data_IF_852111951837
#
_entry.id   IF_852111951837
#
_cell.length_a   1.000
_cell.length_b   1.000
_cell.length_c   1.000
_cell.angle_alpha   90.00
_cell.angle_beta   90.00
_cell.angle_gamma   90.00
#
_symmetry.space_group_name_H-M   'P 1'
#
loop_
_entity.id
_entity.type
_entity.pdbx_description
1 polymer ?
#
# COMPACT_ATOMS: atom_id res chain seq x y z
N UNK A 1 -69.63 34.97 22.18
CA UNK A 1 -68.94 34.23 21.13
C UNK A 1 -68.09 35.54 20.84
N UNK A 2 -66.75 35.14 21.12
CA UNK A 2 -65.74 36.24 20.98
C UNK A 2 -64.72 35.65 19.90
N UNK A 3 -64.66 36.66 18.55
CA UNK A 3 -63.60 36.12 17.81
C UNK A 3 -62.55 36.28 17.70
N UNK A 4 -61.52 35.10 17.61
CA UNK A 4 -60.31 35.33 18.33
C UNK A 4 -59.62 35.76 17.06
N UNK A 5 -58.83 37.17 17.22
CA UNK A 5 -58.01 37.43 16.33
C UNK A 5 -56.63 36.49 16.06
N UNK A 6 -56.06 36.28 14.67
CA UNK A 6 -55.07 35.57 14.53
C UNK A 6 -54.00 36.26 14.44
N UNK A 7 -52.89 36.54 15.57
CA UNK A 7 -51.44 36.54 15.36
C UNK A 7 -50.91 36.21 14.37
N UNK A 8 -49.80 36.67 13.62
CA UNK A 8 -49.23 36.57 12.63
C UNK A 8 -47.66 35.41 13.08
N UNK A 9 -47.79 34.76 12.74
CA UNK A 9 -45.95 33.81 13.01
C UNK A 9 -44.92 34.44 12.97
N UNK A 10 -44.42 34.98 14.07
CA UNK A 10 -42.79 35.32 13.63
C UNK A 10 -42.02 33.92 13.20
N UNK A 11 -40.96 34.01 12.30
CA UNK A 11 -40.07 33.31 12.31
C UNK A 11 -38.98 33.68 13.27
N UNK A 12 -38.76 32.52 14.31
CA UNK A 12 -37.65 32.55 14.64
C UNK A 12 -36.71 32.35 13.50
N UNK A 13 -35.58 32.90 13.46
CA UNK A 13 -34.44 32.55 12.63
C UNK A 13 -33.54 31.84 13.75
N UNK A 14 -33.92 29.90 13.33
CA UNK A 14 -32.72 29.56 14.45
C UNK A 14 -31.95 29.34 13.93
N UNK A 15 -30.60 30.47 14.45
CA UNK A 15 -29.47 30.34 14.60
C UNK A 15 -29.09 29.39 14.40
N UNK A 16 -29.03 28.62 13.19
CA UNK A 16 -28.02 27.03 13.15
C UNK A 16 -26.12 27.57 12.94
N UNK A 17 -25.64 27.49 14.17
CA UNK A 17 -24.26 27.82 14.08
C UNK A 17 -23.55 26.92 13.15
N UNK A 18 -22.97 27.58 11.72
CA UNK A 18 -22.22 27.40 11.32
C UNK A 18 -21.02 26.55 11.46
N UNK A 19 -20.97 25.25 11.52
CA UNK A 19 -19.80 24.09 12.17
C UNK A 19 -18.57 25.65 11.32
N UNK A 20 -17.38 25.27 12.40
CA UNK A 20 -16.38 26.09 11.37
C UNK A 20 -15.88 25.12 9.96
N UNK A 21 -15.91 26.40 8.95
CA UNK A 21 -16.02 25.84 7.82
C UNK A 21 -14.31 25.71 7.47
N UNK A 22 -14.06 24.27 8.09
CA UNK A 22 -12.56 24.34 7.87
C UNK A 22 -12.36 24.87 6.40
N UNK A 23 -10.88 25.06 5.97
CA UNK A 23 -10.77 25.55 5.02
C UNK A 23 -10.07 24.64 3.93
N UNK A 24 -10.58 24.53 2.43
CA UNK A 24 -10.17 23.18 1.74
C UNK A 24 -9.36 23.75 1.06
N UNK A 25 -8.14 23.26 0.92
CA UNK A 25 -6.47 23.11 0.03
C UNK A 25 -6.63 22.41 -1.10
N UNK A 26 -6.32 22.85 -1.96
CA UNK A 26 -6.37 22.20 -3.61
C UNK A 26 -4.88 21.88 -3.96
N UNK A 27 -4.55 20.67 -4.56
CA UNK A 27 -3.50 20.56 -5.22
C UNK A 27 -3.84 20.13 -6.98
N UNK A 28 -3.96 21.06 -7.83
CA UNK A 28 -3.47 20.86 -9.22
C UNK A 28 -3.25 19.33 -9.61
N UNK A 29 -3.65 18.48 -10.85
CA UNK A 29 -3.23 17.28 -11.63
C UNK A 29 -2.50 18.02 -12.64
N UNK A 30 -3.64 19.08 -13.51
CA UNK A 30 -3.39 19.23 -14.59
C UNK A 30 -2.57 20.53 -14.77
N UNK A 31 -2.17 21.36 -15.92
CA UNK A 31 -1.32 20.18 -17.33
C UNK A 31 -0.09 19.20 -16.80
N UNK A 32 -0.20 17.98 -16.97
CA UNK A 32 1.24 17.18 -16.74
C UNK A 32 2.21 17.61 -17.23
N UNK A 33 2.44 18.60 -17.82
CA UNK A 33 3.65 19.02 -18.53
C UNK A 33 4.30 20.02 -17.66
N UNK A 34 3.30 20.18 -16.11
CA UNK A 34 4.32 21.01 -14.92
C UNK A 34 5.39 19.96 -14.12
N UNK A 35 4.72 18.47 -14.37
CA UNK A 35 5.51 18.06 -13.24
C UNK A 35 6.82 17.21 -14.52
N UNK A 36 7.17 17.49 -16.00
CA UNK A 36 7.90 16.88 -16.62
C UNK A 36 9.43 17.55 -17.04
N UNK A 37 9.70 18.40 -15.70
CA UNK A 37 10.75 19.31 -15.44
C UNK A 37 12.13 17.29 -15.04
N UNK A 38 13.00 18.23 -14.92
CA UNK A 38 14.66 17.17 -14.20
C UNK A 38 13.79 16.22 -12.85
N UNK A 39 14.42 15.57 -13.09
CA UNK A 39 13.58 14.14 -11.98
C UNK A 39 14.10 14.30 -10.21
N UNK A 40 12.73 14.13 -9.82
CA UNK A 40 12.84 14.67 -8.39
C UNK A 40 14.20 13.74 -7.87
N UNK A 41 14.88 13.63 -6.82
CA UNK A 41 15.71 12.85 -6.48
C UNK A 41 15.71 11.50 -5.52
N UNK A 42 15.71 10.72 -5.90
CA UNK A 42 15.06 9.31 -4.85
C UNK A 42 16.15 8.74 -4.39
N UNK A 43 16.19 8.51 -3.24
CA UNK A 43 17.06 7.98 -1.89
C UNK A 43 17.16 6.43 -2.17
N UNK A 44 18.35 5.49 -2.25
CA UNK A 44 18.40 4.13 -2.17
C UNK A 44 17.77 3.74 -0.91
N UNK A 45 16.69 3.33 -1.14
CA UNK A 45 15.89 2.92 0.32
C UNK A 45 16.53 1.98 1.15
N UNK A 46 16.74 1.85 2.21
CA UNK A 46 17.20 0.89 3.53
C UNK A 46 16.04 0.38 4.32
N UNK A 47 15.94 -0.98 4.93
CA UNK A 47 15.47 -1.09 5.69
C UNK A 47 15.97 -0.95 7.22
N UNK A 48 15.06 -1.12 8.20
CA UNK A 48 15.36 -0.22 8.75
C UNK A 48 14.88 -1.34 9.98
N UNK A 49 13.74 -2.38 9.61
CA UNK A 49 13.13 -3.80 10.56
C UNK A 49 12.45 -4.41 9.57
N UNK A 50 11.90 -5.39 9.75
CA UNK A 50 10.90 -6.57 9.52
C UNK A 50 10.21 -6.86 10.33
N UNK A 51 9.04 -7.65 10.45
CA UNK A 51 8.10 -8.46 11.36
C UNK A 51 7.19 -8.99 10.18
N UNK A 52 6.64 -9.99 11.20
CA UNK A 52 5.64 -11.28 10.26
C UNK A 52 4.37 -11.20 11.06
N UNK A 53 3.02 -11.55 10.53
CA UNK A 53 1.91 -11.62 11.04
C UNK A 53 1.24 -13.21 10.51
N UNK A 54 1.24 -13.51 11.31
CA UNK A 54 0.88 -15.15 11.55
C UNK A 54 -0.43 -15.54 11.15
N UNK A 55 -1.00 -17.24 10.64
CA UNK A 55 -1.96 -17.76 10.12
C UNK A 55 -3.23 -17.32 10.99
N UNK A 56 -3.12 -16.59 12.59
CA UNK A 56 -4.25 -16.69 13.48
C UNK A 56 -4.10 -14.76 13.37
N UNK A 57 -3.37 -13.98 12.26
CA UNK A 57 -3.27 -12.54 12.58
C UNK A 57 -1.91 -11.86 14.18
N UNK A 58 -1.55 -12.74 14.43
CA UNK A 58 -0.90 -11.79 15.71
C UNK A 58 0.64 -12.03 15.13
N UNK A 59 0.74 -10.33 15.30
CA UNK A 59 2.49 -9.78 15.37
C UNK A 59 3.46 -10.46 15.26
N UNK A 60 4.66 -10.82 15.23
CA UNK A 60 6.00 -11.24 15.38
C UNK A 60 6.72 -10.30 15.22
N UNK A 61 7.35 -9.70 15.95
CA UNK A 61 9.08 -8.93 14.94
C UNK A 61 10.31 -9.50 15.00
N UNK A 62 10.05 -10.95 13.88
CA UNK A 62 10.78 -11.62 13.27
C UNK A 62 10.63 -11.84 11.77
N UNK A 63 11.49 -13.09 11.60
CA UNK A 63 11.23 -13.18 9.89
C UNK A 63 10.23 -14.41 9.47
N UNK A 64 9.42 -15.18 10.25
CA UNK A 64 8.97 -16.31 10.39
C UNK A 64 8.30 -16.60 9.27
N UNK A 65 7.67 -15.63 8.59
CA UNK A 65 6.89 -15.33 7.67
C UNK A 65 7.89 -15.65 6.44
N UNK A 66 8.90 -15.04 6.47
CA UNK A 66 9.39 -14.71 5.30
C UNK A 66 9.71 -15.87 3.94
N UNK A 67 9.46 -15.93 2.88
CA UNK A 67 9.15 -16.93 2.00
C UNK A 67 10.36 -17.16 1.08
N UNK A 68 10.95 -18.27 0.82
CA UNK A 68 12.21 -18.43 -0.49
C UNK A 68 11.46 -18.38 -1.83
N UNK A 69 11.38 -17.82 -2.81
CA UNK A 69 11.57 -17.65 -4.43
C UNK A 69 11.52 -19.41 -4.86
N UNK A 70 11.18 -19.96 -5.05
CA UNK A 70 11.08 -21.12 -6.11
C UNK A 70 10.27 -21.14 -7.01
N UNK A 71 10.56 -21.48 -8.47
CA UNK A 71 9.60 -21.14 -9.68
C UNK A 71 8.35 -22.01 -9.81
N UNK A 72 7.39 -21.70 -9.99
CA UNK A 72 6.10 -22.92 -9.87
C UNK A 72 6.12 -24.20 -11.05
N UNK A 73 6.27 -25.32 -11.07
CA UNK A 73 6.19 -25.97 -12.22
C UNK A 73 4.65 -25.65 -13.20
N UNK A 74 5.06 -25.22 -14.39
CA UNK A 74 4.23 -24.51 -15.48
C UNK A 74 2.87 -26.38 -15.86
N UNK A 75 3.69 -27.18 -15.67
CA UNK A 75 2.70 -28.60 -16.61
C UNK A 75 1.43 -28.70 -15.08
N UNK A 76 1.47 -27.99 -14.13
CA UNK A 76 0.37 -28.30 -13.10
C UNK A 76 0.01 -26.46 -12.10
N UNK A 77 0.42 -25.62 -13.26
CA UNK A 77 0.22 -24.04 -12.55
C UNK A 77 -1.08 -23.89 -12.71
N UNK A 78 -2.68 -24.67 -12.12
CA UNK A 78 -3.83 -23.79 -12.25
C UNK A 78 -3.90 -22.94 -11.09
N UNK A 79 -4.13 -21.71 -11.40
CA UNK A 79 -4.66 -21.01 -9.87
C UNK A 79 -6.08 -21.09 -9.26
N UNK A 80 -6.42 -21.69 -9.82
CA UNK A 80 -8.25 -22.32 -9.34
C UNK A 80 -8.29 -23.64 -7.77
N UNK A 81 -7.45 -23.92 -8.10
CA UNK A 81 -6.93 -24.99 -6.82
C UNK A 81 -6.80 -24.63 -6.01
N UNK A 82 -7.74 -24.90 -5.15
CA UNK A 82 -7.46 -24.80 -2.98
C UNK A 82 -9.06 -23.24 -2.98
N UNK A 83 -9.41 -22.76 -3.70
CA UNK A 83 -10.50 -21.62 -3.93
C UNK A 83 -11.47 -21.92 -2.75
N UNK A 84 -12.24 -23.21 -3.01
CA UNK A 84 -12.98 -23.67 -2.16
C UNK A 84 -12.50 -23.17 -0.54
N UNK A 85 -11.29 -23.57 -0.27
CA UNK A 85 -10.51 -23.89 1.05
C UNK A 85 -9.83 -22.56 1.21
N UNK A 86 -10.20 -21.27 0.76
CA UNK A 86 -9.29 -20.30 0.76
C UNK A 86 -10.08 -19.46 1.96
N UNK A 87 -8.85 -19.24 2.98
CA UNK A 87 -8.88 -18.43 3.93
C UNK A 87 -8.65 -16.81 4.04
N UNK A 88 -9.53 -16.05 3.98
CA UNK A 88 -9.50 -14.84 3.83
C UNK A 88 -9.52 -14.27 5.12
N UNK A 89 -8.45 -13.17 5.14
CA UNK A 89 -8.19 -12.32 6.67
C UNK A 89 -10.18 -11.63 6.99
N UNK A 90 -10.34 -11.17 7.68
CA UNK A 90 -11.47 -10.26 7.95
C UNK A 90 -11.32 -8.66 7.31
N UNK A 91 -11.59 -8.30 6.16
CA UNK A 91 -11.65 -7.30 6.07
C UNK A 91 -12.70 -5.97 6.85
N UNK A 92 -13.65 -6.14 8.09
CA UNK A 92 -13.89 -5.58 8.95
C UNK A 92 -13.29 -4.81 9.70
N UNK A 93 -12.21 -6.10 10.23
CA UNK A 93 -11.09 -4.71 11.23
C UNK A 93 -10.25 -4.29 10.01
N UNK A 94 -10.70 -2.76 11.25
CA UNK A 94 -9.57 -1.87 10.60
C UNK A 94 -8.40 -1.83 11.08
N UNK A 95 -7.36 -1.77 10.61
CA UNK A 95 -6.06 -2.19 10.72
C UNK A 95 -5.67 -1.38 11.06
N UNK A 96 -5.61 -0.12 9.97
CA UNK A 96 -4.74 1.20 9.97
C UNK A 96 -3.28 1.48 9.72
N UNK A 97 -3.11 1.67 10.34
CA UNK A 97 -1.49 1.88 10.28
C UNK A 97 -0.75 1.28 11.68
N UNK A 98 -1.75 0.38 12.67
CA UNK A 98 -1.09 -0.02 13.61
C UNK A 98 0.00 -0.36 13.55
N UNK A 99 0.26 -1.62 13.04
CA UNK A 99 1.32 -2.71 12.65
C UNK A 99 2.53 -2.33 12.58
N UNK A 100 2.28 -1.17 11.53
CA UNK A 100 3.68 -0.15 11.18
C UNK A 100 3.93 0.64 12.31
N UNK A 101 2.98 1.28 12.97
CA UNK A 101 3.80 1.83 14.48
C UNK A 101 4.32 1.56 15.39
N UNK A 102 3.74 -0.39 15.33
CA UNK A 102 4.00 -0.92 16.16
C UNK A 102 5.60 -1.20 15.90
N UNK A 103 5.86 -1.77 15.17
CA UNK A 103 7.40 -2.21 14.21
C UNK A 103 8.21 -1.02 14.85
N UNK A 104 7.59 0.20 14.18
CA UNK A 104 8.59 1.48 14.76
C UNK A 104 8.81 1.82 15.95
N UNK A 105 7.62 1.68 16.96
CA UNK A 105 8.41 1.17 18.46
C UNK A 105 8.88 0.63 18.95
N UNK A 106 8.79 -0.89 18.48
CA UNK A 106 9.75 -1.77 18.74
C UNK A 106 11.22 -1.43 18.20
N UNK A 107 11.12 -1.11 16.92
CA UNK A 107 12.74 -0.93 16.28
C UNK A 107 13.54 0.78 17.24
N UNK A 108 12.68 1.57 17.60
CA UNK A 108 13.11 2.50 18.96
C UNK A 108 13.68 2.22 20.19
N UNK A 109 13.16 0.74 20.46
CA UNK A 109 13.44 0.53 21.70
C UNK A 109 14.75 -0.47 21.76
N UNK A 110 15.53 -0.95 20.65
CA UNK A 110 16.21 -1.57 20.34
C UNK A 110 17.83 -0.71 19.69
N UNK A 111 17.17 0.05 19.12
CA UNK A 111 18.45 1.53 18.52
C UNK A 111 19.16 2.37 19.74
N UNK A 112 19.86 2.52 19.12
CA UNK A 112 20.83 3.63 20.12
C UNK A 112 20.43 5.08 19.79
N UNK A 113 20.32 5.36 18.74
CA UNK A 113 19.66 6.71 18.26
C UNK A 113 18.33 6.47 18.14
N UNK A 114 17.25 6.87 18.97
CA UNK A 114 15.83 6.97 18.60
C UNK A 114 14.99 7.50 17.02
N UNK A 115 16.20 8.44 17.25
CA UNK A 115 15.59 9.39 15.68
C UNK A 115 16.27 8.70 14.41
N UNK A 116 17.00 7.44 14.39
CA UNK A 116 17.17 7.12 13.24
C UNK A 116 15.87 6.50 12.38
N UNK A 117 14.73 6.47 13.27
CA UNK A 117 13.37 6.26 12.38
C UNK A 117 12.29 7.71 12.14
N UNK A 118 13.03 8.96 12.41
CA UNK A 118 12.20 10.02 12.67
C UNK A 118 12.01 10.44 11.05
N UNK A 119 11.23 10.56 10.29
CA UNK A 119 10.97 10.82 9.46
C UNK A 119 10.09 12.18 9.11
N UNK A 120 10.12 12.84 7.98
CA UNK A 120 8.79 13.74 7.52
C UNK A 120 7.57 13.12 7.46
N UNK A 121 7.47 11.79 6.55
CA UNK A 121 6.35 11.21 6.66
C UNK A 121 6.39 9.85 7.15
N UNK A 122 5.19 8.85 7.95
CA UNK A 122 5.38 7.53 7.73
C UNK A 122 4.02 6.92 7.24
N UNK A 123 3.73 5.55 6.67
CA UNK A 123 2.55 5.59 6.04
C UNK A 123 3.10 4.45 5.58
N UNK A 124 1.77 3.40 4.87
CA UNK A 124 2.31 1.87 4.15
C UNK A 124 2.94 2.46 2.57
N UNK A 125 3.24 1.53 2.03
CA UNK A 125 4.13 1.72 1.05
C UNK A 125 2.96 1.77 -0.57
N UNK A 126 1.63 1.31 -0.31
CA UNK A 126 0.80 1.44 -0.70
C UNK A 126 0.62 2.55 -0.80
N UNK A 127 0.13 3.62 -0.16
CA UNK A 127 -0.07 4.46 -0.33
C UNK A 127 0.42 5.58 -1.24
N UNK A 128 1.49 5.89 -0.90
CA UNK A 128 2.70 6.66 -1.82
C UNK A 128 2.66 5.89 -3.54
N UNK A 129 2.33 4.74 -3.87
CA UNK A 129 2.31 4.23 -4.93
C UNK A 129 1.29 4.68 -5.45
N UNK A 130 0.03 4.79 -4.74
CA UNK A 130 -1.52 5.38 -5.61
C UNK A 130 -0.89 7.13 -5.80
N UNK A 131 -0.38 7.71 -4.95
CA UNK A 131 0.42 9.35 -4.84
C UNK A 131 1.14 9.15 -6.75
N UNK A 132 2.07 8.68 -6.40
CA UNK A 132 3.28 8.55 -8.11
C UNK A 132 2.31 8.33 -8.95
N UNK A 133 1.13 6.93 -8.69
CA UNK A 133 0.39 6.27 -9.98
C UNK A 133 -0.84 8.14 -10.22
N UNK A 134 -1.09 8.58 -9.51
CA UNK A 134 -2.08 9.88 -9.79
C UNK A 134 -2.47 10.35 -11.09
N UNK A 135 -0.80 11.12 -11.95
CA UNK A 135 -0.93 11.57 -12.55
C UNK A 135 -1.71 10.61 -13.81
N UNK A 136 -1.42 9.37 -13.85
CA UNK A 136 -1.86 8.39 -15.55
C UNK A 136 -3.08 7.44 -14.69
N UNK A 137 -3.43 7.17 -12.96
CA UNK A 137 -4.48 6.27 -12.74
C UNK A 137 -5.78 7.45 -12.80
N UNK A 138 -7.07 6.54 -12.49
CA UNK A 138 -7.96 7.33 -12.50
C UNK A 138 -8.79 6.42 -11.21
N UNK A 139 -8.25 5.96 -10.15
CA UNK A 139 -8.72 5.54 -9.16
C UNK A 139 -8.82 6.34 -8.09
N UNK A 140 -10.20 6.24 -7.42
CA UNK A 140 -10.15 7.70 -6.32
C UNK A 140 -9.53 6.95 -5.11
N UNK A 141 -9.42 7.91 -4.04
CA UNK A 141 -8.63 7.29 -2.95
C UNK A 141 -8.96 8.64 -2.03
N UNK A 142 -8.92 7.98 -0.62
CA UNK A 142 -9.36 8.97 0.39
C UNK A 142 -8.46 8.60 1.89
N UNK A 143 -7.33 9.47 1.81
CA UNK A 143 -6.74 9.54 2.80
C UNK A 143 -7.05 9.77 4.10
N UNK A 144 -6.40 9.29 5.51
CA UNK A 144 -6.80 10.36 6.82
C UNK A 144 -5.07 10.22 6.92
N UNK A 145 -4.63 11.50 7.38
CA UNK A 145 -3.59 12.10 7.84
C UNK A 145 -3.62 13.43 8.97
N UNK A 146 -2.47 12.70 9.72
CA UNK A 146 -2.41 13.65 11.08
C UNK A 146 -0.61 14.20 11.01
N UNK A 147 -0.25 15.04 11.66
CA UNK A 147 0.90 15.45 12.49
C UNK A 147 1.19 15.01 13.47
N UNK A 148 2.39 14.65 14.18
CA UNK A 148 2.67 14.11 15.51
C UNK A 148 3.93 14.32 15.78
N UNK A 149 4.46 15.18 16.38
CA UNK A 149 6.05 15.36 16.61
C UNK A 149 6.84 15.25 15.45
N UNK A 150 5.96 16.15 14.96
CA UNK A 150 6.74 16.98 13.35
C UNK A 150 6.55 15.81 12.44
N UNK A 151 6.32 14.51 12.60
CA UNK A 151 6.01 13.56 12.44
C UNK A 151 4.36 13.36 11.11
N UNK A 152 4.58 13.48 9.78
CA UNK A 152 3.19 13.39 9.13
C UNK A 152 2.81 11.92 8.97
N UNK A 153 1.70 11.66 9.68
CA UNK A 153 1.47 9.74 9.51
C UNK A 153 0.56 10.11 8.59
N UNK A 154 -0.28 9.21 7.36
CA UNK A 154 -0.57 8.98 6.45
C UNK A 154 -1.72 7.52 6.47
N UNK A 155 -2.68 7.44 6.39
CA UNK A 155 -3.29 5.96 6.51
C UNK A 155 -4.66 5.93 5.21
N UNK A 156 -4.84 5.41 4.68
CA UNK A 156 -5.98 5.25 4.12
C UNK A 156 -7.45 4.69 4.39
N UNK A 157 -8.72 5.73 4.15
CA UNK A 157 -9.51 5.34 4.26
C UNK A 157 -10.51 4.49 3.15
N UNK A 158 -11.35 3.65 3.36
CA UNK A 158 -12.17 2.82 2.21
C UNK A 158 -12.76 3.98 1.91
N UNK A 159 -12.83 3.82 0.62
CA UNK A 159 -14.20 5.35 0.17
C UNK A 159 -15.47 4.45 -0.66
N UNK A 160 -16.32 5.18 -0.68
CA UNK A 160 -17.65 4.81 -0.91
C UNK A 160 -17.92 3.75 -1.72
N UNK A 161 -16.61 4.25 -3.11
CA UNK A 161 -16.54 2.98 -4.56
C UNK A 161 -16.22 2.36 -4.15
N UNK A 162 -15.11 1.72 -3.13
CA UNK A 162 -14.20 0.66 -2.98
C UNK A 162 -14.90 -0.19 -2.41
N UNK A 163 -16.36 0.50 -1.54
CA UNK A 163 -16.70 -0.41 -0.66
C UNK A 163 -17.99 -1.06 -1.56
N UNK A 164 -18.64 -0.04 -2.36
CA UNK A 164 -19.69 -0.79 -3.61
C UNK A 164 -18.66 -1.55 -4.66
N UNK A 165 -17.82 -1.04 -4.87
CA UNK A 165 -17.06 -2.42 -5.90
C UNK A 165 -16.99 -3.71 -4.68
N UNK A 166 -16.39 -4.22 -3.69
CA UNK A 166 -15.69 -4.94 -2.80
C UNK A 166 -17.48 -5.94 -3.02
N UNK A 167 -18.52 -5.14 -2.32
CA UNK A 167 -20.14 -5.43 -2.32
C UNK A 167 -20.49 -6.16 -3.92
N UNK A 168 -19.97 -6.08 -4.66
CA UNK A 168 -20.98 -5.83 -5.87
C UNK A 168 -19.63 -6.82 -6.72
N UNK A 169 -18.59 -7.46 -6.12
CA UNK A 169 -17.85 -8.22 -6.82
C UNK A 169 -18.09 -9.34 -7.26
N UNK A 170 -18.18 -10.09 -8.69
CA UNK A 170 -19.10 -11.39 -9.11
C UNK A 170 -17.93 -12.27 -8.69
N UNK A 171 -18.57 -13.88 -8.66
CA UNK A 171 -17.24 -14.90 -8.52
C UNK A 171 -16.86 -14.92 -9.35
N UNK A 172 -16.42 -14.70 -10.05
CA UNK A 172 -14.90 -14.60 -11.32
C UNK A 172 -14.05 -13.05 -10.41
N UNK A 173 -14.56 -12.49 -10.29
CA UNK A 173 -13.66 -11.61 -9.73
C UNK A 173 -12.85 -11.81 -8.68
N UNK A 174 -13.86 -12.40 -7.29
CA UNK A 174 -13.35 -12.99 -6.51
C UNK A 174 -12.19 -14.40 -6.73
N UNK A 175 -12.69 -14.71 -7.47
CA UNK A 175 -11.48 -16.43 -7.97
C UNK A 175 -10.28 -16.08 -8.46
N UNK A 176 -10.41 -14.41 -9.60
CA UNK A 176 -8.78 -13.64 -9.93
C UNK A 176 -8.01 -13.31 -9.14
N UNK A 177 -8.87 -12.66 -7.69
CA UNK A 177 -8.28 -11.99 -6.47
C UNK A 177 -7.72 -13.19 -5.71
N UNK A 178 -8.12 -14.36 -5.44
CA UNK A 178 -7.59 -15.36 -5.14
C UNK A 178 -6.02 -16.39 -6.05
N UNK A 179 -6.59 -15.84 -7.51
CA UNK A 179 -5.38 -16.35 -8.38
C UNK A 179 -3.84 -15.56 -7.71
N UNK A 180 -3.94 -14.43 -7.38
CA UNK A 180 -2.60 -14.03 -6.48
C UNK A 180 -1.75 -14.76 -5.93
N UNK A 181 -2.83 -14.96 -4.58
CA UNK A 181 -2.00 -15.60 -3.83
C UNK A 181 -1.66 -17.04 -3.96
N UNK A 182 -2.78 -17.85 -4.98
CA UNK A 182 -2.07 -19.11 -5.24
C UNK A 182 -1.04 -18.60 -5.92
N UNK A 183 -0.72 -18.22 -6.51
CA UNK A 183 0.47 -18.25 -7.99
C UNK A 183 1.90 -17.73 -6.42
N UNK A 184 1.48 -17.08 -5.97
CA UNK A 184 2.79 -16.98 -4.30
C UNK A 184 3.30 -18.09 -3.60
N UNK A 185 2.07 -18.94 -3.53
CA UNK A 185 2.04 -20.19 -2.64
C UNK A 185 2.87 -20.99 -3.39
N UNK A 186 2.55 -21.48 -4.93
CA UNK A 186 3.11 -22.13 -6.21
C UNK A 186 4.19 -21.67 -6.33
N UNK A 187 4.80 -20.32 -6.07
CA UNK A 187 6.24 -19.82 -6.35
C UNK A 187 6.75 -19.82 -5.01
N UNK A 188 6.65 -20.21 -4.35
CA UNK A 188 7.54 -20.29 -3.30
C UNK A 188 7.67 -21.25 -1.98
N UNK A 189 8.60 -21.06 -1.65
CA UNK A 189 8.97 -22.58 -0.45
C UNK A 189 9.32 -21.42 0.66
N UNK A 190 9.52 -22.66 1.95
CA UNK A 190 9.82 -21.86 3.55
C UNK A 190 10.74 -21.97 3.62
N UNK A 191 11.92 -23.26 2.96
CA UNK A 191 13.06 -23.02 3.71
C UNK A 191 14.13 -22.50 2.25
N UNK A 192 15.29 -22.01 2.56
CA UNK A 192 15.74 -21.67 1.53
C UNK A 192 16.70 -22.70 0.31
N UNK A 193 16.09 -22.80 -0.51
CA UNK A 193 17.04 -24.19 -1.96
C UNK A 193 18.60 -23.67 -2.29
N UNK A 194 19.28 -24.72 -1.44
CA UNK A 194 20.75 -24.53 -1.73
C UNK A 194 20.97 -25.79 -2.48
N UNK A 195 22.19 -25.87 -3.18
CA UNK A 195 22.64 -26.91 -3.69
C UNK A 195 23.38 -27.96 -2.50
N UNK A 196 23.59 -27.50 -1.53
CA UNK A 196 23.66 -28.71 -0.13
C UNK A 196 22.39 -29.14 0.75
N UNK A 197 21.51 -28.00 0.50
CA UNK A 197 20.17 -28.59 1.10
C UNK A 197 19.07 -28.02 0.37
N UNK A 198 18.78 -28.91 -0.59
CA UNK A 198 17.79 -29.01 -1.76
C UNK A 198 15.98 -28.61 -0.70
N UNK A 199 15.39 -28.17 -1.91
CA UNK A 199 14.08 -27.71 -0.91
C UNK A 199 13.46 -29.48 -0.76
N UNK A 200 12.51 -29.68 0.11
CA UNK A 200 12.10 -30.63 0.67
C UNK A 200 10.74 -31.42 -0.80
N UNK A 201 10.93 -31.94 -0.97
CA UNK A 201 9.79 -32.90 -2.19
C UNK A 201 8.47 -32.87 -1.86
N UNK A 202 8.32 -32.98 -0.46
CA UNK A 202 6.86 -32.97 0.30
C UNK A 202 6.36 -31.31 0.54
N UNK A 203 7.15 -30.68 0.74
CA UNK A 203 6.81 -29.19 0.35
C UNK A 203 6.62 -28.82 -0.93
N UNK A 204 7.07 -29.50 -1.85
CA UNK A 204 7.02 -29.24 -3.35
C UNK A 204 5.64 -29.92 -3.71
N UNK A 205 5.32 -30.93 -3.21
CA UNK A 205 4.47 -31.50 -3.41
C UNK A 205 2.94 -30.96 -2.75
N UNK A 206 3.20 -31.10 -1.29
CA UNK A 206 2.26 -30.26 -0.84
C UNK A 206 1.35 -28.80 -0.98
N UNK A 207 2.55 -27.71 -1.90
CA UNK A 207 2.42 -26.41 -1.75
C UNK A 207 1.13 -26.60 -3.54
N UNK A 208 1.19 -27.59 -3.98
CA UNK A 208 -0.14 -27.89 -5.46
C UNK A 208 -1.34 -27.86 -4.67
N UNK A 209 -1.58 -28.31 -3.12
CA UNK A 209 -2.78 -28.11 -2.91
C UNK A 209 -2.99 -27.58 -1.59
N UNK A 210 -1.96 -26.92 -1.54
CA UNK A 210 -2.05 -26.11 0.27
C UNK A 210 -3.20 -25.03 0.32
N UNK A 211 -3.70 -25.20 1.33
CA UNK A 211 -4.72 -24.05 1.91
C UNK A 211 -3.69 -22.79 1.82
N UNK A 212 -4.39 -22.01 1.06
CA UNK A 212 -3.90 -20.45 1.03
C UNK A 212 -4.61 -19.58 2.55
N UNK A 213 -3.79 -18.80 2.96
CA UNK A 213 -4.26 -17.83 3.74
C UNK A 213 -3.65 -16.34 3.70
N UNK A 214 -4.97 -15.50 3.58
CA UNK A 214 -4.28 -14.22 3.85
C UNK A 214 -4.18 -13.50 4.83
N UNK A 215 -4.21 -14.19 6.05
CA UNK A 215 -3.53 -13.50 7.28
C UNK A 215 -2.01 -13.47 7.25
N UNK A 216 -1.40 -14.58 6.77
CA UNK A 216 -0.04 -14.46 6.96
C UNK A 216 0.62 -13.60 5.56
N UNK A 217 1.33 -12.82 6.46
CA UNK A 217 2.44 -11.70 5.83
C UNK A 217 3.53 -11.81 6.55
N UNK A 218 4.74 -11.08 5.55
CA UNK A 218 5.87 -10.75 6.03
C UNK A 218 5.81 -9.39 5.40
N UNK A 219 6.70 -8.26 6.34
CA UNK A 219 6.36 -6.81 6.57
C UNK A 219 8.01 -6.01 6.66
N UNK A 220 8.12 -5.38 5.62
CA UNK A 220 9.68 -5.06 5.68
C UNK A 220 9.02 -3.01 6.48
N UNK A 221 9.95 -2.86 6.97
CA UNK A 221 9.92 -1.31 7.15
C UNK A 221 10.98 -0.49 6.41
N UNK A 222 11.02 0.37 5.38
CA UNK A 222 11.92 0.93 4.73
C UNK A 222 12.29 2.04 4.94
N UNK A 223 13.09 2.91 5.17
CA UNK A 223 13.92 4.69 5.16
C UNK A 223 14.44 4.96 3.67
N UNK A 224 13.58 5.99 2.97
CA UNK A 224 14.01 6.34 2.24
C UNK A 224 13.98 7.50 2.48
N UNK A 225 14.48 8.95 1.23
CA UNK A 225 13.82 10.30 0.74
C UNK A 225 13.54 10.16 -0.85
N UNK A 226 12.27 11.27 -1.17
CA UNK A 226 11.92 11.74 -2.00
C UNK A 226 12.22 13.37 -2.38
N UNK A 227 13.13 13.61 -3.10
CA UNK A 227 13.51 15.02 -3.12
C UNK A 227 14.12 15.32 -1.66
N UNK A 228 13.32 16.47 -1.08
CA UNK A 228 13.63 16.86 0.06
C UNK A 228 12.84 15.79 1.29
N UNK A 229 11.55 15.32 1.46
CA UNK A 229 11.12 14.50 1.89
C UNK A 229 11.27 13.32 2.44
N UNK A 230 11.53 13.06 3.50
CA UNK A 230 11.98 11.52 3.93
C UNK A 230 10.89 10.66 4.26
N UNK A 231 10.97 9.70 4.08
CA UNK A 231 9.70 8.93 4.47
C UNK A 231 10.33 7.93 4.82
N UNK A 232 9.19 7.04 5.80
CA UNK A 232 9.27 5.64 6.12
C UNK A 232 8.09 5.40 6.22
N UNK A 233 8.25 4.18 5.21
CA UNK A 233 7.17 3.06 5.15
C UNK A 233 7.18 1.45 5.29
N UNK A 234 6.03 1.04 5.67
CA UNK A 234 5.70 -0.54 5.88
C UNK A 234 5.70 -0.90 4.80
N UNK A 235 6.00 -2.16 3.62
CA UNK A 235 5.90 -2.98 3.03
C UNK A 235 5.38 -4.29 3.10
N UNK A 236 4.52 -5.02 2.52
CA UNK A 236 4.15 -6.58 2.42
C UNK A 236 5.65 -7.05 1.27
N UNK A 237 6.32 -8.30 1.37
CA UNK A 237 7.40 -8.69 0.83
C UNK A 237 6.78 -9.84 0.57
N UNK A 238 6.76 -10.45 -0.81
CA UNK A 238 6.16 -12.10 -1.32
C UNK A 238 7.24 -12.80 -1.04
N UNK A 239 8.55 -12.77 -1.47
CA UNK A 239 9.72 -13.59 -1.03
C UNK A 239 11.40 -13.26 -1.26
N UNK A 240 12.20 -13.69 -0.85
CA UNK A 240 13.43 -13.40 -0.94
C UNK A 240 14.10 -14.71 -2.19
N UNK A 241 14.97 -13.98 -2.29
CA UNK A 241 16.03 -14.96 -3.42
C UNK A 241 17.43 -15.27 -2.79
N UNK A 242 17.29 -14.82 -1.41
CA UNK A 242 18.70 -15.14 -0.51
C UNK A 242 18.41 -14.88 0.93
N UNK A 243 18.90 -15.86 1.91
CA UNK A 243 18.98 -15.65 3.55
C UNK A 243 18.86 -13.94 3.50
N UNK A 244 18.04 -13.49 4.85
CA UNK A 244 18.66 -12.30 5.15
C UNK A 244 20.10 -12.52 5.70
N UNK A 245 20.85 -11.62 5.65
CA UNK A 245 21.87 -11.13 6.45
C UNK A 245 22.01 -10.07 7.11
N UNK A 246 22.03 -10.05 8.67
CA UNK A 246 21.84 -8.94 9.72
C UNK A 246 22.91 -7.76 9.24
N UNK A 247 23.41 -7.85 8.37
CA UNK A 247 24.84 -7.21 8.69
C UNK A 247 24.76 -6.21 7.18
N UNK A 248 23.72 -6.61 6.31
CA UNK A 248 23.54 -6.09 4.73
C UNK A 248 22.03 -5.79 4.60
N UNK A 249 21.62 -4.49 3.90
CA UNK A 249 20.29 -4.24 3.25
C UNK A 249 19.90 -5.27 2.86
N UNK A 250 18.69 -6.23 3.02
CA UNK A 250 17.83 -7.35 2.14
C UNK A 250 17.26 -7.15 1.25
N UNK A 251 17.17 -5.47 0.77
CA UNK A 251 16.27 -5.09 0.02
C UNK A 251 16.21 -5.50 -1.65
N UNK A 252 17.54 -5.13 -1.88
CA UNK A 252 18.22 -6.49 -3.38
C UNK A 252 18.11 -7.78 -3.17
N UNK A 253 18.00 -8.40 -2.51
CA UNK A 253 17.19 -9.87 -2.08
C UNK A 253 15.39 -9.97 -2.51
N UNK A 254 15.16 -9.50 -2.50
CA UNK A 254 13.28 -9.23 -2.50
C UNK A 254 13.25 -9.69 -3.68
N UNK A 255 11.76 -9.93 -3.66
CA UNK A 255 10.85 -10.34 -4.76
C UNK A 255 9.44 -10.27 -4.92
N UNK A 256 9.09 -9.50 -5.96
CA UNK A 256 7.98 -9.07 -5.74
C UNK A 256 7.02 -9.97 -6.67
N UNK A 257 5.70 -10.82 -6.54
CA UNK A 257 5.21 -12.11 -7.14
C UNK A 257 3.94 -11.48 -7.72
N UNK A 258 3.41 -11.48 -8.82
CA UNK A 258 2.28 -10.67 -9.59
C UNK A 258 1.52 -12.34 -10.63
N UNK A 259 0.42 -11.72 -11.13
CA UNK A 259 -0.52 -12.55 -12.29
C UNK A 259 -0.72 -11.31 -13.08
N UNK A 260 -0.93 -12.10 -14.17
CA UNK A 260 -1.48 -11.00 -15.75
C UNK A 260 -1.99 -11.71 -16.20
N UNK A 261 -2.73 -11.70 -17.58
CA UNK A 261 -3.61 -12.36 -18.42
C UNK A 261 -1.99 -12.46 -19.30
N UNK A 262 -2.15 -13.16 -20.22
CA UNK A 262 -1.27 -13.67 -21.32
C UNK A 262 -1.62 -12.60 -22.57
N UNK A 263 -0.57 -11.93 -22.84
CA UNK A 263 -0.66 -10.87 -23.74
C UNK A 263 -0.68 -11.60 -25.10
N UNK A 264 -1.69 -11.49 -26.05
CA UNK A 264 -1.65 -12.34 -27.32
C UNK A 264 -2.05 -10.62 -28.04
N UNK A 265 -2.49 -9.99 -28.15
CA UNK A 265 -2.63 -8.83 -29.03
C UNK A 265 -2.40 -7.43 -28.39
N UNK A 266 -2.15 -6.72 -29.45
CA UNK A 266 -1.38 -5.31 -29.12
C UNK A 266 -1.89 -4.37 -28.21
N UNK A 267 -3.59 -4.60 -27.91
CA UNK A 267 -4.15 -4.26 -27.03
C UNK A 267 -4.19 -4.46 -25.65
N UNK A 268 -3.79 -6.08 -25.72
CA UNK A 268 -3.25 -6.37 -23.91
C UNK A 268 -1.94 -6.12 -24.10
N UNK A 269 -1.45 -5.71 -24.91
CA UNK A 269 -0.19 -5.19 -24.12
C UNK A 269 0.17 -3.73 -24.50
N UNK A 270 -0.91 -3.16 -24.66
CA UNK A 270 -1.18 -1.50 -24.50
C UNK A 270 -1.90 -1.46 -22.83
N UNK A 271 -2.75 -2.50 -22.85
CA UNK A 271 -3.48 -2.24 -21.52
C UNK A 271 -2.29 -2.84 -20.58
N UNK A 272 -1.60 -3.39 -20.38
CA UNK A 272 -0.70 -4.31 -19.34
C UNK A 272 0.68 -3.37 -19.20
N UNK A 273 1.10 -2.68 -20.15
CA UNK A 273 2.12 -1.52 -19.83
C UNK A 273 1.34 -0.15 -19.46
N UNK A 274 0.43 -0.04 -20.04
CA UNK A 274 -0.41 1.74 -19.24
C UNK A 274 -0.81 1.59 -18.31
N UNK A 275 -1.12 0.70 -17.49
CA UNK A 275 -1.85 0.45 -16.31
C UNK A 275 -1.17 -0.54 -15.39
N UNK A 276 -1.22 -1.49 -15.66
CA UNK A 276 -0.31 -2.88 -14.56
C UNK A 276 1.23 -2.56 -14.25
N UNK A 277 2.32 -2.43 -15.44
CA UNK A 277 3.09 -2.03 -15.40
C UNK A 277 3.53 -0.63 -14.95
N UNK A 278 3.27 0.29 -14.82
CA UNK A 278 3.16 1.17 -13.41
C UNK A 278 3.18 1.15 -12.40
N UNK A 279 2.06 0.33 -12.10
CA UNK A 279 2.09 -0.03 -10.50
C UNK A 279 2.90 -1.17 -10.05
N UNK A 280 3.06 -2.03 -11.19
CA UNK A 280 4.58 -3.09 -11.05
C UNK A 280 6.00 -2.37 -10.33
N UNK A 281 6.28 -0.99 -11.52
CA UNK A 281 7.11 -0.50 -10.89
C UNK A 281 6.76 0.26 -9.84
N UNK A 282 6.21 1.15 -9.74
CA UNK A 282 5.72 1.86 -8.75
C UNK A 282 6.11 1.01 -7.31
N UNK A 283 5.03 0.04 -6.87
CA UNK A 283 5.23 -0.46 -5.85
C UNK A 283 6.50 -1.64 -5.92
N UNK A 284 7.40 -1.96 -6.51
CA UNK A 284 9.12 -2.61 -6.24
C UNK A 284 9.64 -1.39 -6.08
N UNK A 285 9.66 -0.36 -7.11
CA UNK A 285 10.94 0.92 -6.54
C UNK A 285 10.84 1.53 -5.81
N UNK A 286 9.74 2.05 -4.76
CA UNK A 286 9.47 2.53 -3.70
C UNK A 286 10.59 1.66 -2.42
N UNK A 287 10.39 0.31 -2.32
CA UNK A 287 11.34 -0.03 -1.48
C UNK A 287 12.13 -0.96 -2.07
N UNK A 288 12.82 -0.49 -3.12
CA UNK A 288 14.12 -1.14 -3.48
C UNK A 288 13.87 -2.82 -4.25
N UNK A 289 12.72 -3.08 -4.28
CA UNK A 289 12.97 -4.37 -4.73
C UNK A 289 12.97 -4.47 -6.38
N UNK A 290 14.14 -5.58 -6.65
CA UNK A 290 14.65 -5.14 -7.83
C UNK A 290 14.39 -5.51 -8.71
N UNK A 291 13.42 -6.82 -8.42
CA UNK A 291 12.53 -7.58 -9.80
C UNK A 291 10.95 -7.98 -9.19
N UNK A 292 10.13 -7.88 -10.44
CA UNK A 292 8.98 -8.50 -9.88
C UNK A 292 8.34 -9.92 -10.98
N UNK A 293 8.57 -11.42 -10.47
CA UNK A 293 8.51 -12.18 -11.43
C UNK A 293 6.67 -12.23 -11.18
N UNK A 294 6.20 -12.28 -13.22
CA UNK A 294 5.02 -12.47 -13.89
C UNK A 294 4.64 -13.51 -13.73
N UNK A 295 3.66 -14.21 -13.56
CA UNK A 295 3.02 -15.22 -13.70
C UNK A 295 2.00 -14.46 -15.17
N UNK A 296 2.36 -15.17 -16.03
CA UNK A 296 1.13 -14.64 -16.99
C UNK A 296 0.06 -16.15 -17.98
N UNK A 297 -0.84 -16.11 -17.40
CA UNK A 297 -2.21 -17.01 -17.33
C UNK A 297 -2.95 -16.78 -18.49
N UNK A 298 -3.83 -17.95 -18.91
CA UNK A 298 -4.56 -17.99 -19.76
C UNK A 298 -6.33 -17.17 -18.84
N UNK A 299 -7.66 -17.32 -19.40
CA UNK A 299 -8.91 -17.13 -18.94
C UNK A 299 -8.93 -17.98 -18.05
N UNK A 300 -8.77 -19.32 -17.96
CA UNK A 300 -8.95 -20.45 -17.12
C UNK A 300 -8.21 -20.17 -15.71
N UNK A 301 -7.25 -19.29 -15.68
CA UNK A 301 -6.59 -19.94 -14.38
C UNK A 301 -4.97 -20.72 -14.72
N UNK A 302 -4.52 -21.12 -15.61
CA UNK A 302 -3.62 -21.79 -16.13
C UNK A 302 -2.60 -21.40 -16.05
N UNK A 303 -1.12 -20.83 -15.27
CA UNK A 303 0.10 -20.03 -15.60
C UNK A 303 0.63 -20.88 -16.85
N UNK A 304 0.78 -19.72 -18.54
CA UNK A 304 1.60 -20.56 -19.37
C UNK A 304 3.13 -19.95 -19.53
N UNK A 305 3.11 -18.92 -18.75
CA UNK A 305 4.78 -18.06 -18.81
C UNK A 305 4.66 -17.84 -17.61
N UNK A 306 6.19 -17.71 -17.43
CA UNK A 306 6.46 -17.08 -15.86
C UNK A 306 7.54 -16.10 -16.69
N UNK A 307 7.87 -14.81 -16.28
CA UNK A 307 8.60 -13.36 -16.62
C UNK A 307 9.14 -12.96 -15.49
N UNK A 308 10.61 -12.63 -15.30
CA UNK A 308 11.09 -11.96 -14.50
C UNK A 308 11.30 -10.68 -14.95
N UNK A 309 10.75 -9.70 -14.45
CA UNK A 309 10.96 -8.07 -15.22
C UNK A 309 11.63 -7.32 -14.05
N UNK A 310 12.55 -6.95 -14.42
CA UNK A 310 13.60 -5.80 -13.63
C UNK A 310 13.12 -4.04 -13.49
N UNK A 311 13.09 -4.03 -12.02
CA UNK A 311 12.21 -2.92 -11.75
C UNK A 311 12.60 -1.45 -12.49
N UNK A 312 14.07 -1.42 -12.75
CA UNK A 312 14.67 -0.18 -13.36
C UNK A 312 14.35 -0.23 -14.39
N UNK A 313 13.94 -1.05 -15.59
CA UNK A 313 14.04 -1.65 -16.67
C UNK A 313 12.57 -1.07 -17.46
N UNK A 314 11.68 -1.49 -16.22
CA UNK A 314 9.83 -1.07 -16.73
C UNK A 314 9.81 0.09 -17.17
N UNK A 315 9.96 1.12 -17.03
CA UNK A 315 9.92 2.85 -17.46
C UNK A 315 10.51 2.47 -19.21
N UNK A 316 11.80 2.24 -19.04
CA UNK A 316 12.72 1.92 -20.69
C UNK A 316 11.32 1.33 -21.61
N UNK A 317 10.64 0.25 -21.06
CA UNK A 317 9.71 -0.39 -21.69
C UNK A 317 8.30 0.80 -22.88
N UNK A 318 8.06 1.42 -21.88
CA UNK A 318 7.31 2.45 -22.37
C UNK A 318 7.73 3.87 -22.73
N UNK A 319 8.82 4.04 -22.84
CA UNK A 319 9.52 5.63 -22.61
C UNK A 319 9.14 6.11 -24.50
N UNK A 320 8.41 7.40 -24.37
CA UNK A 320 8.31 7.78 -25.16
C UNK A 320 7.38 7.86 -25.99
N UNK A 321 6.52 6.79 -25.49
CA UNK A 321 5.27 5.81 -26.56
C UNK A 321 4.74 6.78 -25.95
N UNK A 322 3.49 7.14 -27.18
CA UNK A 322 2.16 8.08 -26.89
C UNK A 322 1.06 7.50 -25.72
N UNK A 323 0.69 8.08 -25.15
CA UNK A 323 -0.10 7.72 -23.77
C UNK A 323 -0.11 7.03 -22.79
N UNK A 324 1.44 6.94 -22.75
CA UNK A 324 2.12 5.76 -21.59
C UNK A 324 2.24 7.09 -20.85
N UNK A 325 2.48 6.26 -19.39
CA UNK A 325 3.22 7.00 -18.67
C UNK A 325 5.03 7.49 -18.68
N UNK A 326 5.12 8.52 -18.15
CA UNK A 326 6.54 8.65 -17.58
C UNK A 326 7.05 8.87 -16.05
N UNK A 327 8.09 7.41 -15.58
CA UNK A 327 8.22 7.96 -14.36
C UNK A 327 8.57 8.95 -13.62
N UNK A 328 9.41 10.12 -14.47
CA UNK A 328 9.55 11.37 -13.92
C UNK A 328 8.90 12.32 -13.71
N UNK A 329 7.36 12.14 -13.83
CA UNK A 329 6.13 12.85 -14.32
C UNK A 329 5.25 12.33 -12.70
N UNK A 330 5.93 10.97 -12.70
CA UNK A 330 5.07 9.90 -11.60
C UNK A 330 6.07 10.42 -10.25
N UNK A 331 7.22 10.71 -10.05
CA UNK A 331 8.14 11.18 -8.92
C UNK A 331 8.04 12.59 -8.41
N UNK A 332 8.00 13.70 -9.60
CA UNK A 332 7.89 15.08 -10.49
C UNK A 332 6.94 15.04 -9.02
N UNK A 333 5.26 14.81 -9.52
CA UNK A 333 4.11 14.71 -9.30
C UNK A 333 4.17 14.39 -7.55
N UNK A 334 4.83 13.16 -6.76
CA UNK A 334 4.58 13.18 -5.74
C UNK A 334 5.84 13.94 -4.83
N UNK A 335 6.62 13.99 -4.92
CA UNK A 335 7.71 14.98 -4.71
C UNK A 335 6.61 16.38 -4.34
N UNK A 336 6.60 17.15 -5.31
CA UNK A 336 5.57 18.37 -5.27
C UNK A 336 4.71 18.34 -4.34
N UNK A 337 3.46 17.18 -4.61
CA UNK A 337 2.29 16.75 -3.66
C UNK A 337 2.80 17.05 -1.97
N UNK A 338 3.90 16.00 -1.54
CA UNK A 338 4.31 15.46 -0.44
C UNK A 338 5.02 16.89 0.24
N UNK A 339 5.78 18.02 -0.32
CA UNK A 339 6.53 18.90 -0.42
C UNK A 339 5.13 19.86 0.28
N UNK A 340 4.05 19.96 -0.81
CA UNK A 340 2.75 20.75 -0.26
C UNK A 340 1.91 20.18 0.90
N UNK A 341 1.70 19.50 0.58
CA UNK A 341 1.03 18.39 1.85
C UNK A 341 1.53 18.61 3.58
N UNK A 342 2.90 18.91 3.33
CA UNK A 342 3.82 19.13 4.59
C UNK A 342 3.42 20.95 5.34
N UNK A 343 2.95 21.43 3.76
CA UNK A 343 2.83 23.18 4.27
C UNK A 343 1.30 23.10 4.89
N UNK A 344 0.73 22.42 4.39
CA UNK A 344 -0.89 22.26 4.85
C UNK A 344 -1.23 22.01 6.08
N UNK A 345 -0.74 20.60 6.56
CA UNK A 345 -0.51 19.95 7.94
C UNK A 345 0.25 20.67 8.65
N UNK A 346 -0.27 21.64 9.72
CA UNK A 346 0.44 22.25 10.26
C UNK A 346 0.37 21.92 12.16
N UNK A 347 -0.95 21.65 12.00
CA UNK A 347 -1.43 21.34 13.49
C UNK A 347 -0.46 20.12 14.12
N UNK A 348 0.61 20.25 14.94
CA UNK A 348 0.98 18.82 15.59
C UNK A 348 0.30 18.29 16.97
N UNK A 349 -0.73 17.79 16.64
CA UNK A 349 -1.48 17.17 17.48
C UNK A 349 -1.59 15.87 17.17
N UNK A 350 -2.04 14.46 17.68
CA UNK A 350 -2.21 12.76 17.87
C UNK A 350 -3.58 12.69 17.55
N UNK A 351 -4.41 13.44 17.56
CA UNK A 351 -5.92 13.80 17.68
C UNK A 351 -6.40 14.40 16.49
N UNK A 352 -5.17 15.81 16.20
CA UNK A 352 -6.15 16.42 14.63
C UNK A 352 -6.06 15.54 13.19
N UNK A 353 -6.84 15.85 12.89
CA UNK A 353 -6.92 14.60 11.60
C UNK A 353 -7.45 15.57 10.36
N UNK A 354 -6.70 15.13 9.21
CA UNK A 354 -7.31 15.75 7.23
C UNK A 354 -7.41 14.82 7.23
N UNK A 355 -8.43 14.89 5.81
CA UNK A 355 -8.56 14.27 5.14
C UNK A 355 -8.39 14.57 3.47
N UNK A 356 -7.44 13.62 2.91
CA UNK A 356 -7.25 14.09 1.55
C UNK A 356 -8.35 13.05 0.74
N UNK A 357 -8.73 13.82 -0.44
CA UNK A 357 -9.27 13.15 -1.57
C UNK A 357 -8.55 13.26 -2.48
N UNK A 358 -8.18 11.99 -3.53
CA UNK A 358 -8.90 12.37 -5.12
C UNK A 358 -9.71 10.79 -5.35
N UNK A 359 -10.85 12.33 -6.69
CA UNK A 359 -12.04 11.39 -7.11
C UNK A 359 -12.24 12.05 -8.43
N UNK A 360 -13.51 11.79 -9.12
CA UNK A 360 -13.73 12.19 -10.08
C UNK A 360 -14.33 13.63 -9.87
N UNK A 361 -13.85 14.50 -10.95
CA UNK A 361 -13.57 14.64 -12.49
C UNK A 361 -11.82 14.28 -12.74
N UNK A 362 -10.99 13.89 -11.57
CA UNK A 362 -9.41 13.61 -11.44
C UNK A 362 -8.59 14.45 -12.27
N UNK A 363 -9.13 15.78 -11.75
CA UNK A 363 -8.81 17.36 -12.01
C UNK A 363 -7.47 17.78 -10.25
N UNK A 364 -7.95 17.15 -9.71
CA UNK A 364 -7.14 18.04 -8.20
C UNK A 364 -7.11 16.95 -7.31
N UNK A 365 -6.20 16.99 -6.15
CA UNK A 365 -6.32 16.43 -4.77
C UNK A 365 -7.04 17.01 -3.84
N UNK A 366 -7.48 16.75 -2.96
CA UNK A 366 -8.11 18.03 -2.24
C UNK A 366 -7.67 17.66 -0.79
N UNK A 367 -7.40 18.62 0.29
CA UNK A 367 -7.55 18.24 1.68
C UNK A 367 -8.29 19.25 3.16
N UNK A 368 -8.76 18.71 3.60
CA UNK A 368 -9.84 19.12 4.44
C UNK A 368 -9.39 19.27 5.58
N UNK A 369 -9.43 19.94 6.53
CA UNK A 369 -8.88 19.60 8.39
C UNK A 369 -10.32 18.93 9.16
N UNK A 370 -10.04 17.92 9.29
CA UNK A 370 -11.21 17.28 10.04
C UNK A 370 -11.69 17.45 11.52
N UNK A 371 -10.39 18.00 12.07
CA UNK A 371 -10.88 18.20 13.51
C UNK A 371 -10.31 16.93 14.09
N UNK A 372 -11.14 16.84 15.20
CA UNK A 372 -10.82 15.57 15.99
C UNK A 372 -11.46 14.08 15.04
N UNK A 373 -11.84 13.71 13.99
CA UNK A 373 -12.39 12.63 13.72
C UNK A 373 -11.94 11.82 13.19
N UNK A 374 -12.32 10.57 13.07
CA UNK A 374 -11.18 9.64 12.43
C UNK A 374 -9.81 9.75 13.25
N UNK A 375 -9.56 9.77 14.83
CA UNK A 375 -8.19 9.62 14.85
C UNK A 375 -7.58 8.28 15.14
N UNK A 376 -6.59 8.34 14.24
CA UNK A 376 -5.82 6.57 14.01
C UNK A 376 -4.59 5.97 14.64
N UNK A 377 -4.03 7.10 15.16
CA UNK A 377 -3.26 6.97 16.06
C UNK A 377 -3.52 6.19 17.42
N UNK A 378 -2.36 4.96 17.72
CA UNK A 378 -3.02 3.88 18.90
C UNK A 378 -1.93 4.74 20.27
N UNK A 379 -2.65 4.69 21.47
CA UNK A 379 -2.54 4.98 22.57
C UNK A 379 -1.09 4.41 22.64
N UNK A 380 -0.65 3.19 22.74
CA UNK A 380 0.37 2.40 22.72
C UNK A 380 1.56 2.93 22.12
N UNK A 381 1.39 3.24 20.90
CA UNK A 381 2.66 4.60 20.08
C UNK A 381 3.02 5.57 21.26
N UNK A 382 1.99 6.53 21.84
CA UNK A 382 2.71 7.60 22.08
C UNK A 382 3.23 6.96 23.22
N UNK A 383 2.59 6.22 24.25
CA UNK A 383 2.75 5.70 25.33
C UNK A 383 4.45 4.58 25.36
N UNK A 384 4.96 4.05 24.33
CA UNK A 384 6.24 3.92 23.89
C UNK A 384 5.72 2.40 23.73
N UNK A 385 4.87 1.52 23.38
CA UNK A 385 4.69 -0.15 24.15
C UNK A 385 4.42 -0.39 22.41
N UNK A 386 4.17 -1.88 22.47
CA UNK A 386 3.66 -2.71 21.25
C UNK A 386 2.76 -3.80 21.45
N UNK A 387 1.91 -4.21 21.03
CA UNK A 387 0.93 -5.23 21.20
C UNK A 387 1.04 -6.46 19.97
N UNK A 388 0.96 -7.40 20.18
CA UNK A 388 0.86 -8.44 19.54
C UNK A 388 -0.27 -8.72 19.00
N UNK A 389 -1.54 -7.71 19.12
CA UNK A 389 -2.87 -8.10 18.57
C UNK A 389 -3.03 -6.25 17.72
N UNK A 390 -3.22 -6.97 16.96
CA UNK A 390 -3.88 -5.77 15.23
C UNK A 390 -4.63 -4.87 16.20
N UNK A 391 -5.02 -3.46 16.21
CA UNK A 391 -6.30 -2.80 16.18
C UNK A 391 -5.83 -1.80 17.89
N UNK A 392 -6.59 -2.26 18.82
CA UNK A 392 -6.69 -0.97 20.10
C UNK A 392 -7.08 0.70 20.71
N UNK A 393 -7.05 0.48 21.22
CA UNK A 393 -7.50 2.06 21.81
C UNK A 393 -6.39 3.27 20.77
N UNK A 394 -7.43 4.21 20.35
CA UNK A 394 -7.28 5.44 19.64
C UNK A 394 -6.34 6.49 20.85
N UNK A 395 -5.78 7.53 20.03
CA UNK A 395 -5.43 8.73 21.15
C UNK A 395 -6.86 9.57 21.25
N UNK A 396 -6.95 9.81 22.28
CA UNK A 396 -8.17 10.60 22.99
C UNK A 396 -9.81 10.05 23.38
N UNK A 397 -9.29 8.58 23.14
CA UNK A 397 -10.99 7.72 23.53
C UNK A 397 -10.85 6.96 24.90
#
# INVERSE_FOLDING_TARGET
MEGIGKRPFQEEETNVAKSPRFEEHKFDLHPLGKYSGDCAVYKQPVELQSFSIDHERTVHFDDRQLKYYYPADLSNADLSVGYEDFIQRDENLKEHIDTLLDALTHYRSKEIDPLSSQADIVTWRGIITKILCTPYARDPFELGVTRYKDTIYIEEHETEFKRAQNQNQDARGRLMGFWGYRFESLSTVSSFPSKTDPVDKEELESRKSSVVNTNEQYCTVVRTRLGNTSIVMGAEVDCTSAPKNPSTNPLPNYIELKTSKLIHSDRDKYTFERHKLMKFWAQSFLIGTPSVICGFRDNDGFVQKIQKLKTMEMPRMVRGQKGMWDARVCLNFADQFLSWLQSIVTVNDPEHTYTVTFAHPFQEIKVVSSGKKHVFLTKRYLEGSTSEKIGGPRVGE
#
